data_IF_219224181465
#
_entry.id   IF_219224181465
#
_cell.length_a   1.000
_cell.length_b   1.000
_cell.length_c   1.000
_cell.angle_alpha   90.00
_cell.angle_beta   90.00
_cell.angle_gamma   90.00
#
_symmetry.space_group_name_H-M   'P 1'
#
loop_
_entity.id
_entity.type
_entity.pdbx_description
1 polymer ?
#
# COMPACT_ATOMS: atom_id res chain seq x y z
N UNK A 1 -3.07 -16.85 -6.57
CA UNK A 1 -2.92 -14.61 -6.40
C UNK A 1 -3.53 -14.72 -5.07
N UNK A 2 -3.16 -13.97 -3.86
CA UNK A 2 -3.35 -13.50 -2.79
C UNK A 2 -3.83 -12.19 -2.63
N UNK A 3 -5.08 -11.36 -2.15
CA UNK A 3 -5.25 -9.89 -2.25
C UNK A 3 -5.66 -9.33 -0.91
N UNK A 4 -5.26 -8.78 -0.40
CA UNK A 4 -5.76 -7.46 0.92
C UNK A 4 -5.45 -6.60 0.76
N UNK A 5 -7.21 -5.51 0.91
CA UNK A 5 -7.13 -3.83 1.12
C UNK A 5 -7.41 -4.09 2.40
N UNK A 6 -6.31 -2.39 2.86
CA UNK A 6 -6.70 -2.20 3.92
C UNK A 6 -6.63 -0.54 4.22
N UNK A 7 -7.69 -0.01 4.67
CA UNK A 7 -8.22 1.39 4.56
C UNK A 7 -7.58 1.96 5.72
N UNK A 8 -6.38 2.73 5.68
CA UNK A 8 -6.23 3.86 6.72
C UNK A 8 -6.83 4.88 6.92
N UNK A 9 -7.15 5.78 8.34
CA UNK A 9 -7.75 7.02 7.93
C UNK A 9 -6.54 7.95 9.77
N UNK A 10 -5.92 8.79 9.39
CA UNK A 10 -5.04 9.54 10.21
C UNK A 10 -5.68 11.18 9.94
N UNK A 11 -5.79 11.78 10.74
CA UNK A 11 -6.15 13.15 11.38
C UNK A 11 -5.84 13.52 12.47
N UNK A 12 -4.83 14.37 12.93
CA UNK A 12 -4.22 14.95 13.98
C UNK A 12 -4.87 16.33 14.16
N UNK A 13 -6.20 16.24 14.52
CA UNK A 13 -6.62 17.72 14.55
C UNK A 13 -6.22 18.62 13.59
N UNK A 14 -7.02 18.19 12.05
CA UNK A 14 -7.09 18.80 10.98
C UNK A 14 -5.74 17.98 9.52
N UNK A 15 -4.83 17.68 10.30
CA UNK A 15 -3.52 17.25 9.57
C UNK A 15 -3.58 15.87 9.07
N UNK A 16 -4.81 15.76 8.20
CA UNK A 16 -6.00 14.83 7.34
C UNK A 16 -5.01 14.07 6.69
N UNK A 17 -4.57 12.74 6.56
CA UNK A 17 -3.89 11.57 5.97
C UNK A 17 -4.78 10.42 5.47
N UNK A 18 -5.94 10.60 4.90
CA UNK A 18 -6.49 8.98 4.57
C UNK A 18 -5.97 8.39 2.91
N UNK A 19 -5.68 6.72 3.21
CA UNK A 19 -4.57 6.10 2.62
C UNK A 19 -5.44 4.67 2.57
N UNK A 20 -4.88 3.92 1.36
CA UNK A 20 -5.07 2.58 1.63
C UNK A 20 -3.87 1.97 1.49
N UNK A 21 -3.91 0.72 1.81
CA UNK A 21 -2.48 0.09 1.57
C UNK A 21 -2.75 -1.45 0.68
N UNK A 22 -2.70 -1.94 -0.15
CA UNK A 22 -2.67 -2.96 -0.71
C UNK A 22 -2.30 -4.11 -1.07
N UNK A 23 -2.02 -5.06 -0.32
CA UNK A 23 -1.05 -6.14 -0.18
C UNK A 23 -1.27 -7.27 -1.49
N UNK A 24 -0.55 -7.48 -2.52
CA UNK A 24 -0.60 -8.82 -3.50
C UNK A 24 0.46 -9.42 -3.65
N UNK A 25 0.12 -11.28 -3.25
CA UNK A 25 1.10 -12.17 -3.22
C UNK A 25 0.97 -13.20 -3.97
N UNK A 26 1.87 -12.95 -4.90
CA UNK A 26 2.34 -14.35 -6.41
C UNK A 26 3.24 -14.95 -5.65
N UNK A 27 3.01 -16.11 -5.36
CA UNK A 27 3.74 -17.48 -5.20
C UNK A 27 3.73 -18.88 -5.90
N UNK A 28 4.64 -18.69 -6.75
CA UNK A 28 4.89 -19.68 -8.39
C UNK A 28 5.96 -20.25 -7.29
N UNK A 29 6.22 -21.19 -8.05
CA UNK A 29 7.10 -22.71 -8.03
C UNK A 29 8.45 -21.86 -7.57
N UNK A 30 8.81 -21.68 -6.30
CA UNK A 30 10.57 -21.49 -5.35
C UNK A 30 10.09 -19.93 -5.69
N UNK A 31 9.44 -19.21 -6.04
CA UNK A 31 9.33 -17.68 -5.69
C UNK A 31 8.00 -16.78 -5.24
N UNK A 32 8.40 -16.27 -4.02
CA UNK A 32 7.23 -15.45 -3.86
C UNK A 32 7.39 -13.98 -3.80
N UNK A 33 6.89 -13.42 -5.04
CA UNK A 33 6.69 -12.14 -5.35
C UNK A 33 5.48 -11.52 -4.16
N UNK A 34 5.82 -10.63 -3.76
CA UNK A 34 4.91 -9.55 -2.61
C UNK A 34 5.00 -8.04 -3.20
N UNK A 35 3.86 -7.49 -3.80
CA UNK A 35 3.79 -6.14 -4.22
C UNK A 35 2.54 -5.60 -2.98
N UNK A 36 3.62 -4.39 -2.53
CA UNK A 36 2.85 -3.35 -1.33
C UNK A 36 2.58 -1.94 -2.13
N UNK A 37 1.07 -1.56 -2.69
CA UNK A 37 0.84 -0.49 -2.72
C UNK A 37 0.74 0.55 -1.74
N UNK A 38 0.57 1.77 -1.81
CA UNK A 38 0.20 2.73 -0.47
C UNK A 38 0.03 4.03 -1.77
N UNK A 39 -1.77 4.10 -1.32
CA UNK A 39 -1.82 5.72 -2.13
C UNK A 39 -2.52 6.65 -0.59
N UNK A 40 -1.98 7.65 -0.92
CA UNK A 40 -2.53 8.52 0.46
C UNK A 40 -3.04 9.81 -0.13
N UNK A 41 -3.79 10.17 0.70
CA UNK A 41 -4.47 12.03 0.43
C UNK A 41 -3.91 12.78 1.28
N UNK A 42 -3.26 13.71 1.15
CA UNK A 42 -2.93 14.74 2.47
C UNK A 42 -3.25 16.50 2.16
N UNK A 43 -4.06 17.02 3.07
CA UNK A 43 -4.73 18.01 2.57
C UNK A 43 -4.11 19.41 3.63
N UNK A 44 -4.29 20.88 3.07
CA UNK A 44 -3.97 21.10 1.46
C UNK A 44 -2.17 21.79 1.67
N UNK A 45 -1.71 22.00 0.40
CA UNK A 45 -2.54 21.33 -0.95
C UNK A 45 -3.07 20.22 -0.81
N UNK A 46 -4.04 19.56 -1.51
CA UNK A 46 -4.04 18.30 -1.81
C UNK A 46 -3.37 17.78 -2.41
N UNK A 47 -2.34 17.24 -1.63
CA UNK A 47 -1.24 16.23 -2.60
C UNK A 47 -1.91 14.48 -2.57
N UNK A 48 -1.80 13.92 -3.65
CA UNK A 48 -1.84 12.27 -3.65
C UNK A 48 0.10 11.80 -4.00
N UNK A 49 0.01 10.94 -3.22
CA UNK A 49 1.13 10.04 -2.88
C UNK A 49 1.19 8.70 -3.33
N UNK A 50 2.11 8.33 -4.11
CA UNK A 50 1.64 6.47 -4.73
C UNK A 50 2.79 6.05 -4.73
N UNK A 51 2.83 5.05 -4.09
CA UNK A 51 4.29 4.19 -3.87
C UNK A 51 4.18 2.66 -3.87
N UNK A 52 4.75 2.04 -4.90
CA UNK A 52 4.70 0.65 -5.23
C UNK A 52 6.24 -0.07 -4.71
N UNK A 53 6.26 -1.13 -4.06
CA UNK A 53 7.26 -1.93 -3.63
C UNK A 53 7.12 -2.77 -4.02
N UNK A 54 8.03 -4.11 -4.56
CA UNK A 54 7.70 -5.20 -5.20
C UNK A 54 9.03 -5.77 -3.95
N UNK A 55 9.14 -6.96 -3.38
CA UNK A 55 9.65 -7.94 -2.34
C UNK A 55 9.86 -9.41 -3.50
N UNK A 56 10.56 -9.27 -4.10
CA UNK A 56 11.48 -10.93 -4.65
C UNK A 56 11.83 -11.94 -3.62
N UNK A 57 10.92 -12.70 -3.01
CA UNK A 57 11.42 -13.86 -2.28
C UNK A 57 11.88 -14.94 -2.71
N UNK A 58 13.60 -16.01 -2.56
CA UNK A 58 12.79 -16.93 -2.88
C UNK A 58 12.79 -18.04 -1.83
N UNK A 59 11.57 -18.83 -2.13
CA UNK A 59 11.25 -20.26 -0.99
C UNK A 59 12.62 -21.24 -0.80
#
# INVERSE_FOLDING_TARGET
MFKSFEKFEYNKKADQLIGFFMYEMNCGAGNIERMLHFQAYIEPPLVLVKYSITLNERV
#
